data_IF_182255277417
#
_entry.id   IF_182255277417
#
_cell.length_a   1.000
_cell.length_b   1.000
_cell.length_c   1.000
_cell.angle_alpha   90.00
_cell.angle_beta   90.00
_cell.angle_gamma   90.00
#
_symmetry.space_group_name_H-M   'P 1'
#
loop_
_entity.id
_entity.type
_entity.pdbx_description
1 polymer ?
#
# COMPACT_ATOMS: atom_id res chain seq x y z
N UNK A 1 -57.47 -9.59 37.33
CA UNK A 1 -56.10 -8.98 37.32
C UNK A 1 -54.82 -9.43 37.17
N UNK A 2 -54.57 -9.75 36.30
CA UNK A 2 -52.88 -10.43 36.19
C UNK A 2 -52.29 -9.45 35.73
N UNK A 3 -51.29 -9.19 36.61
CA UNK A 3 -50.23 -8.00 36.15
C UNK A 3 -48.60 -8.59 35.08
N UNK A 4 -48.44 -8.34 33.89
CA UNK A 4 -47.43 -8.76 33.33
C UNK A 4 -46.19 -8.03 34.08
N UNK A 5 -45.76 -8.99 34.18
CA UNK A 5 -43.74 -8.85 34.47
C UNK A 5 -43.38 -7.71 33.54
N UNK A 6 -42.28 -6.65 34.02
CA UNK A 6 -41.55 -5.94 32.81
C UNK A 6 -40.29 -6.56 31.87
N UNK A 7 -40.70 -6.53 30.48
CA UNK A 7 -39.61 -6.57 30.11
C UNK A 7 -38.30 -6.18 30.23
N UNK A 8 -37.24 -6.99 30.83
CA UNK A 8 -36.06 -6.68 30.66
C UNK A 8 -35.31 -6.25 29.37
N UNK A 9 -34.87 -5.22 28.60
CA UNK A 9 -34.28 -5.17 27.77
C UNK A 9 -33.01 -5.26 28.10
N UNK A 10 -32.60 -6.39 27.29
CA UNK A 10 -30.68 -6.41 27.72
C UNK A 10 -30.40 -5.75 27.00
N UNK A 11 -30.14 -4.81 27.27
CA UNK A 11 -28.77 -3.89 26.61
C UNK A 11 -27.42 -4.50 26.31
N UNK A 12 -27.71 -5.00 24.90
CA UNK A 12 -26.60 -5.46 23.95
C UNK A 12 -25.57 -4.60 24.25
N UNK A 13 -24.75 -4.98 25.24
CA UNK A 13 -23.12 -4.99 24.86
C UNK A 13 -22.45 -4.61 23.63
N UNK A 14 -22.55 -3.97 22.59
CA UNK A 14 -21.94 -3.39 21.53
C UNK A 14 -20.41 -3.13 22.20
N UNK A 15 -20.02 -4.25 21.90
CA UNK A 15 -18.53 -4.35 22.04
C UNK A 15 -17.85 -3.32 20.77
N UNK A 16 -17.81 -2.27 21.22
CA UNK A 16 -17.32 -1.24 20.00
C UNK A 16 -16.30 -2.10 19.44
N UNK A 17 -15.41 -2.19 18.29
CA UNK A 17 -14.20 -2.92 18.02
C UNK A 17 -13.44 -1.91 18.10
N UNK A 18 -11.97 -1.98 18.34
CA UNK A 18 -11.53 -1.18 18.81
C UNK A 18 -10.76 -0.36 17.33
N UNK A 19 -11.10 0.99 16.89
CA UNK A 19 -10.95 1.61 15.57
C UNK A 19 -9.48 2.29 15.08
N UNK A 20 -8.60 1.31 15.96
CA UNK A 20 -6.74 1.70 15.90
C UNK A 20 -6.78 0.17 15.67
N UNK A 21 -5.85 0.36 14.86
CA UNK A 21 -5.13 -1.19 14.00
C UNK A 21 -3.63 -1.36 14.87
N UNK A 22 -3.20 -0.79 15.62
CA UNK A 22 -1.59 -0.52 16.32
C UNK A 22 -0.72 -0.84 15.33
N UNK A 23 -0.10 -1.46 15.31
CA UNK A 23 1.61 -1.87 14.53
C UNK A 23 1.30 -2.29 13.23
N UNK A 24 0.00 -2.36 12.77
CA UNK A 24 -0.43 -2.47 11.45
C UNK A 24 -1.15 -1.78 10.92
N UNK A 25 -0.22 -1.08 9.22
CA UNK A 25 -1.23 -0.72 8.67
C UNK A 25 -2.77 -0.74 8.88
N UNK A 26 -3.84 0.53 8.14
CA UNK A 26 -5.08 0.18 8.21
C UNK A 26 -5.45 -0.44 6.68
N UNK A 27 -6.01 -1.55 6.88
CA UNK A 27 -6.83 -1.97 5.66
C UNK A 27 -7.43 -1.12 4.63
N UNK A 28 -8.43 -1.83 3.33
CA UNK A 28 -9.35 -1.00 2.32
C UNK A 28 -10.04 -0.96 3.49
N UNK A 29 -10.64 -1.79 4.02
CA UNK A 29 -12.31 -2.24 4.30
C UNK A 29 -12.26 -0.80 5.96
N UNK A 30 -10.88 -0.26 6.35
CA UNK A 30 -10.92 0.31 7.39
C UNK A 30 -10.78 2.12 6.94
N UNK A 31 -11.11 1.86 5.93
CA UNK A 31 -10.80 3.26 5.36
C UNK A 31 -11.62 4.52 5.33
N UNK A 32 -13.01 4.14 6.06
CA UNK A 32 -13.86 5.39 7.22
C UNK A 32 -12.77 5.68 8.16
N UNK A 33 -12.05 4.89 8.84
CA UNK A 33 -11.27 5.09 10.06
C UNK A 33 -9.65 5.85 10.14
N UNK A 34 -9.40 6.26 8.57
CA UNK A 34 -8.33 6.74 8.31
C UNK A 34 -8.34 8.19 7.90
N UNK A 35 -7.88 9.37 8.90
CA UNK A 35 -7.98 10.73 9.04
C UNK A 35 -6.64 10.93 9.40
N UNK A 36 -6.47 12.44 9.23
CA UNK A 36 -5.96 13.33 9.27
C UNK A 36 -4.11 13.16 8.12
N UNK A 37 -4.69 12.86 6.56
CA UNK A 37 -4.09 12.46 5.68
C UNK A 37 -4.66 12.92 4.56
N UNK A 38 -5.80 13.72 4.57
CA UNK A 38 -6.82 14.35 3.72
C UNK A 38 -5.89 15.26 2.37
N UNK A 39 -6.27 14.98 1.22
CA UNK A 39 -5.36 16.28 0.41
C UNK A 39 -4.58 15.53 0.26
N UNK A 40 -3.75 14.52 0.41
CA UNK A 40 -2.72 14.20 -0.04
C UNK A 40 -2.17 12.55 -0.94
N UNK A 41 -3.65 11.91 -0.96
CA UNK A 41 -3.94 11.27 -2.19
C UNK A 41 -4.45 11.78 -3.68
N UNK A 42 -4.47 12.84 -3.46
CA UNK A 42 -5.11 13.43 -4.99
C UNK A 42 -3.67 13.70 -5.79
N UNK A 43 -2.53 13.97 -5.08
CA UNK A 43 -1.01 14.58 -5.35
C UNK A 43 -0.59 12.83 -5.48
N UNK A 44 -0.71 11.83 -5.00
CA UNK A 44 -0.38 10.73 -5.53
C UNK A 44 -1.26 10.17 -7.00
N UNK A 45 -2.10 10.31 -6.77
CA UNK A 45 -4.06 10.06 -8.06
C UNK A 45 -3.03 10.85 -9.41
N UNK A 46 -2.47 11.86 -9.53
CA UNK A 46 -1.73 12.85 -10.48
C UNK A 46 -0.55 12.19 -10.68
N UNK A 47 0.10 12.13 -10.02
CA UNK A 47 1.31 11.33 -10.46
C UNK A 47 0.99 9.82 -11.36
N UNK A 48 0.15 9.04 -10.85
CA UNK A 48 -0.27 7.87 -11.29
C UNK A 48 -1.24 8.21 -12.97
N UNK A 49 -1.75 9.01 -13.23
CA UNK A 49 -2.88 9.70 -14.25
C UNK A 49 -1.42 10.06 -15.40
N UNK A 50 -0.72 10.45 -14.91
CA UNK A 50 0.60 11.15 -15.96
C UNK A 50 1.49 10.21 -16.18
N UNK A 51 1.84 9.25 -15.15
CA UNK A 51 3.20 8.71 -15.59
C UNK A 51 2.53 7.35 -15.29
N UNK A 52 1.29 7.39 -14.89
CA UNK A 52 1.39 5.44 -14.18
C UNK A 52 2.46 4.98 -13.08
N UNK A 53 2.70 6.00 -12.71
CA UNK A 53 4.13 5.80 -11.21
C UNK A 53 4.15 6.76 -10.77
N UNK A 54 4.18 5.74 -9.01
CA UNK A 54 3.75 6.92 -8.38
C UNK A 54 4.91 6.32 -6.63
N UNK A 55 5.78 6.97 -6.65
CA UNK A 55 6.60 6.92 -5.46
C UNK A 55 6.19 7.83 -3.84
N UNK A 56 5.73 6.77 -3.09
CA UNK A 56 5.44 7.16 -1.71
C UNK A 56 6.57 6.89 -1.13
N UNK A 57 7.55 7.76 -0.66
CA UNK A 57 8.57 8.48 0.22
C UNK A 57 8.06 8.80 1.87
N UNK A 58 8.85 8.66 2.83
CA UNK A 58 8.83 8.99 3.90
C UNK A 58 9.14 7.88 5.29
N UNK A 59 9.97 8.82 6.73
CA UNK A 59 10.09 7.75 7.49
C UNK A 59 9.46 6.59 7.71
N UNK A 60 10.07 5.44 8.78
CA UNK A 60 9.72 4.51 9.37
C UNK A 60 8.17 4.89 9.76
N UNK A 61 7.29 4.05 9.84
CA UNK A 61 6.07 4.74 10.50
C UNK A 61 5.20 5.95 10.23
N UNK A 62 5.47 6.28 9.06
CA UNK A 62 5.03 7.95 8.28
C UNK A 62 3.57 7.56 7.88
N UNK A 63 3.26 6.43 7.87
CA UNK A 63 1.26 6.09 7.43
C UNK A 63 1.60 5.74 5.90
N UNK A 64 3.18 5.55 5.33
CA UNK A 64 2.97 5.22 4.14
C UNK A 64 1.85 3.99 3.39
N UNK A 65 1.99 3.18 3.83
CA UNK A 65 0.93 1.99 2.94
C UNK A 65 -0.84 2.44 3.85
N UNK A 66 -0.73 2.94 4.69
CA UNK A 66 -2.36 3.20 5.02
C UNK A 66 -2.48 4.13 3.94
N UNK A 67 -1.88 5.16 4.15
CA UNK A 67 -2.59 6.37 2.55
C UNK A 67 -2.59 5.67 1.58
N UNK A 68 -2.19 4.38 1.23
CA UNK A 68 -2.16 3.45 -0.39
C UNK A 68 -3.75 2.94 -0.20
N UNK A 69 -3.85 2.26 0.92
CA UNK A 69 -4.75 1.05 1.32
C UNK A 69 -6.17 1.88 1.15
N UNK A 70 -6.17 3.48 2.52
CA UNK A 70 -7.21 3.71 2.75
C UNK A 70 -7.44 4.94 2.09
N UNK A 71 -5.86 5.78 1.27
CA UNK A 71 -6.81 6.80 0.55
C UNK A 71 -6.58 6.39 -1.00
N UNK A 72 -5.64 5.91 -1.13
CA UNK A 72 -5.43 5.80 -3.09
C UNK A 72 -6.47 4.68 -3.57
N UNK A 73 -6.68 3.61 -3.07
CA UNK A 73 -7.79 2.23 -3.42
C UNK A 73 -9.10 2.76 -3.77
N UNK A 74 -9.28 3.21 -2.55
CA UNK A 74 -10.55 3.65 -2.08
C UNK A 74 -11.02 4.37 -3.75
N UNK A 75 -10.04 5.54 -3.61
CA UNK A 75 -9.91 6.65 -4.84
C UNK A 75 -10.28 6.04 -6.67
N UNK A 76 -9.27 5.33 -6.69
CA UNK A 76 -9.04 4.16 -7.61
C UNK A 76 -10.70 3.80 -8.11
N UNK A 77 -11.05 3.04 -7.31
CA UNK A 77 -12.40 2.33 -7.32
C UNK A 77 -13.52 3.39 -7.52
N UNK A 78 -13.36 4.50 -6.72
CA UNK A 78 -13.97 6.04 -6.85
C UNK A 78 -13.87 6.42 -8.53
N UNK A 79 -13.09 6.17 -9.28
CA UNK A 79 -12.78 6.25 -11.20
C UNK A 79 -11.90 7.94 -10.85
N UNK A 80 -11.22 8.25 -10.12
CA UNK A 80 -11.08 9.40 -9.66
C UNK A 80 -9.77 9.49 -10.43
N UNK A 81 -9.06 8.39 -11.45
CA UNK A 81 -8.36 8.56 -12.66
C UNK A 81 -9.12 8.10 -14.08
N UNK A 82 -9.65 9.68 -15.11
CA UNK A 82 -10.81 9.39 -15.39
C UNK A 82 -10.08 8.36 -17.09
N UNK A 83 -8.85 8.70 -17.54
CA UNK A 83 -8.61 7.48 -18.58
C UNK A 83 -8.49 5.86 -18.23
N UNK A 84 -8.55 5.70 -16.87
CA UNK A 84 -8.60 4.33 -16.54
C UNK A 84 -10.06 3.90 -15.73
N UNK A 85 -10.66 4.66 -15.09
CA UNK A 85 -12.37 4.10 -15.30
C UNK A 85 -11.99 3.59 -13.44
N UNK A 86 -12.63 2.64 -13.28
CA UNK A 86 -13.37 2.08 -11.79
C UNK A 86 -12.64 1.19 -11.56
N UNK A 87 -12.29 0.31 -12.29
CA UNK A 87 -11.77 -1.48 -12.71
C UNK A 87 -10.73 -1.40 -12.45
N UNK A 88 -10.07 -1.99 -11.14
CA UNK A 88 -8.82 -2.17 -10.99
C UNK A 88 -8.65 -3.68 -10.06
N UNK A 89 -7.57 -4.10 -10.46
CA UNK A 89 -6.94 -5.20 -9.88
C UNK A 89 -5.79 -5.18 -9.12
N UNK A 90 -5.90 -5.34 -7.55
CA UNK A 90 -4.61 -4.98 -7.09
C UNK A 90 -3.94 -5.89 -6.93
N UNK A 91 -2.49 -5.73 -7.12
CA UNK A 91 -1.33 -6.40 -6.88
C UNK A 91 -0.65 -6.08 -5.88
N UNK A 92 -0.59 -6.56 -4.75
CA UNK A 92 0.46 -6.14 -3.63
C UNK A 92 1.38 -7.03 -3.21
N UNK A 93 2.71 -6.38 -3.15
CA UNK A 93 3.75 -7.04 -3.10
C UNK A 93 5.16 -6.71 -2.34
N UNK A 94 5.89 -7.69 -1.65
CA UNK A 94 7.23 -6.94 -0.73
C UNK A 94 8.23 -7.60 -1.85
N UNK A 95 9.50 -7.07 -2.36
CA UNK A 95 10.25 -7.35 -2.55
C UNK A 95 10.95 -8.69 -1.75
N UNK A 96 11.34 -8.15 -0.49
CA UNK A 96 12.31 -9.50 0.14
C UNK A 96 13.28 -10.03 0.15
N UNK A 97 13.97 -11.20 0.38
CA UNK A 97 14.79 -11.98 -0.42
C UNK A 97 14.65 -12.50 -1.11
N UNK A 98 13.44 -12.24 -2.05
CA UNK A 98 13.13 -13.44 -3.83
C UNK A 98 12.44 -12.26 -4.16
N UNK A 99 12.68 -11.34 -4.60
CA UNK A 99 11.65 -10.16 -5.17
C UNK A 99 10.49 -10.79 -6.97
N UNK A 100 11.50 -11.31 -7.53
CA UNK A 100 10.68 -12.31 -8.68
C UNK A 100 10.16 -12.96 -8.09
N UNK A 101 10.50 -14.02 -7.52
CA UNK A 101 8.87 -15.11 -6.42
C UNK A 101 8.12 -14.74 -6.03
N UNK A 102 8.66 -13.70 -5.02
CA UNK A 102 7.21 -12.52 -4.41
C UNK A 102 6.50 -11.86 -5.16
N UNK A 103 7.22 -11.25 -6.17
CA UNK A 103 5.84 -10.91 -7.35
C UNK A 103 5.44 -12.09 -8.20
N UNK A 104 5.65 -13.35 -8.18
CA UNK A 104 4.65 -14.32 -9.17
C UNK A 104 3.72 -14.29 -8.00
N UNK A 105 4.33 -14.88 -7.21
CA UNK A 105 3.57 -15.09 -6.03
C UNK A 105 1.83 -14.33 -5.88
N UNK A 106 2.04 -12.65 -5.85
CA UNK A 106 1.13 -11.72 -5.93
C UNK A 106 0.39 -11.86 -7.04
N UNK A 107 0.67 -12.16 -8.24
CA UNK A 107 0.61 -12.17 -9.50
C UNK A 107 -0.75 -13.33 -9.45
N UNK A 108 -0.33 -14.86 -9.34
CA UNK A 108 -0.82 -15.68 -9.27
C UNK A 108 -1.99 -15.88 -8.17
N UNK A 109 -1.72 -15.15 -6.99
CA UNK A 109 -3.13 -14.93 -5.97
C UNK A 109 -4.20 -14.26 -6.47
N UNK A 110 -3.87 -13.24 -8.03
CA UNK A 110 -5.11 -12.63 -8.04
C UNK A 110 -6.00 -13.25 -9.27
N UNK A 111 -4.91 -14.15 -10.07
CA UNK A 111 -5.63 -15.05 -10.79
C UNK A 111 -6.69 -15.45 -10.60
N UNK A 112 -7.22 -16.49 -9.87
CA UNK A 112 -7.92 -17.64 -9.08
C UNK A 112 -7.92 -17.45 -7.29
N UNK A 113 -8.69 -16.57 -6.65
CA UNK A 113 -8.20 -16.59 -4.95
C UNK A 113 -8.57 -18.45 -4.25
N UNK A 114 -9.45 -18.92 -5.02
CA UNK A 114 -9.74 -20.20 -4.44
C UNK A 114 -8.81 -21.38 -5.30
N UNK A 115 -7.92 -20.81 -5.66
CA UNK A 115 -7.17 -22.48 -6.25
C UNK A 115 -6.86 -23.17 -5.90
N UNK A 116 -6.48 -24.38 -5.78
CA UNK A 116 -5.92 -25.87 -5.52
C UNK A 116 -4.66 -25.35 -5.24
N UNK A 117 -3.88 -25.65 -3.84
CA UNK A 117 -2.99 -25.30 -3.08
C UNK A 117 -1.53 -25.79 -3.93
N UNK A 118 -1.63 -26.87 -5.01
CA UNK A 118 -0.89 -27.51 -5.53
C UNK A 118 -1.12 -26.82 -7.26
N UNK A 119 -2.12 -26.15 -7.63
CA UNK A 119 -2.02 -26.23 -8.89
C UNK A 119 -1.45 -24.25 -8.53
N UNK A 120 -1.62 -24.07 -7.49
CA UNK A 120 -1.06 -22.57 -7.44
C UNK A 120 0.33 -22.20 -7.27
N UNK A 121 0.93 -23.72 -6.52
CA UNK A 121 2.59 -24.04 -7.02
C UNK A 121 2.66 -23.73 -8.55
N UNK A 122 2.20 -24.87 -9.10
CA UNK A 122 2.45 -24.98 -10.51
C UNK A 122 2.41 -23.72 -11.25
N UNK A 123 1.67 -22.40 -10.79
CA UNK A 123 1.19 -21.71 -11.25
C UNK A 123 2.47 -20.21 -10.88
N UNK A 124 2.66 -20.24 -9.93
CA UNK A 124 3.99 -19.52 -9.18
C UNK A 124 5.06 -19.70 -10.04
N UNK A 125 5.28 -21.25 -10.98
CA UNK A 125 6.70 -21.40 -11.07
C UNK A 125 6.29 -21.25 -12.52
N UNK A 126 5.55 -21.38 -12.74
CA UNK A 126 5.22 -20.87 -14.62
C UNK A 126 5.69 -19.11 -14.87
N UNK A 127 4.81 -18.77 -13.78
CA UNK A 127 4.90 -17.49 -13.56
C UNK A 127 6.39 -16.48 -13.37
N UNK A 128 7.62 -17.52 -12.41
CA UNK A 128 8.65 -17.52 -12.22
C UNK A 128 9.54 -17.36 -13.78
N UNK A 129 9.07 -18.40 -14.32
CA UNK A 129 9.51 -18.40 -15.36
C UNK A 129 9.75 -17.74 -16.71
N UNK A 130 8.11 -17.30 -16.74
CA UNK A 130 8.07 -16.06 -17.22
C UNK A 130 8.67 -14.69 -17.26
N UNK A 131 8.20 -14.30 -15.31
CA UNK A 131 9.33 -12.87 -15.10
C UNK A 131 10.55 -12.86 -15.43
N UNK A 132 11.59 -13.86 -15.11
CA UNK A 132 12.84 -14.47 -15.64
C UNK A 132 12.97 -14.39 -16.85
N UNK A 133 12.19 -14.51 -17.73
CA UNK A 133 12.87 -14.56 -19.54
C UNK A 133 13.28 -13.73 -20.19
N UNK A 134 12.88 -12.35 -19.45
CA UNK A 134 13.08 -10.99 -20.23
C UNK A 134 12.82 -9.91 -19.45
N UNK A 135 13.28 -8.72 -19.69
CA UNK A 135 13.03 -7.47 -19.16
C UNK A 135 10.88 -6.97 -19.36
N UNK A 136 10.67 -7.79 -20.37
CA UNK A 136 9.33 -7.37 -20.69
C UNK A 136 8.43 -8.61 -19.75
N UNK A 137 9.31 -9.47 -19.22
CA UNK A 137 8.49 -10.63 -18.11
C UNK A 137 7.24 -10.21 -17.52
N UNK A 138 7.17 -8.97 -17.00
CA UNK A 138 6.04 -8.61 -15.73
C UNK A 138 5.04 -8.33 -17.10
N UNK A 139 4.90 -7.25 -18.24
CA UNK A 139 4.17 -6.99 -19.46
C UNK A 139 3.19 -8.72 -19.94
N UNK A 140 4.72 -9.52 -20.00
CA UNK A 140 3.75 -10.84 -20.96
C UNK A 140 3.25 -11.90 -19.50
N UNK A 141 3.36 -11.79 -18.06
CA UNK A 141 2.54 -12.49 -17.13
C UNK A 141 1.18 -11.41 -17.28
N UNK A 142 0.98 -10.56 -17.14
CA UNK A 142 -0.20 -9.63 -17.62
C UNK A 142 -0.97 -10.14 -18.55
N UNK A 143 -0.53 -10.29 -19.52
CA UNK A 143 -0.90 -10.64 -20.62
C UNK A 143 -1.87 -11.88 -20.52
N UNK A 144 -1.30 -12.74 -19.48
CA UNK A 144 -2.17 -14.18 -19.83
C UNK A 144 -2.88 -14.11 -18.52
N UNK A 145 -3.07 -12.85 -17.97
CA UNK A 145 -4.35 -12.81 -16.85
C UNK A 145 -5.29 -12.59 -17.36
N UNK A 146 -6.22 -13.50 -17.45
CA UNK A 146 -7.92 -13.00 -17.60
C UNK A 146 -8.68 -11.39 -17.24
N UNK A 147 -8.72 -10.54 -17.99
CA UNK A 147 -8.83 -9.53 -17.37
C UNK A 147 -10.12 -9.22 -18.33
N UNK A 148 -11.03 -8.57 -17.60
CA UNK A 148 -12.03 -7.94 -18.28
C UNK A 148 -12.05 -6.57 -19.05
N UNK A 149 -12.93 -6.40 -19.73
CA UNK A 149 -12.99 -5.19 -20.76
C UNK A 149 -12.79 -3.37 -19.71
N UNK A 150 -11.61 -2.93 -19.87
CA UNK A 150 -11.20 -1.76 -19.16
C UNK A 150 -10.99 -2.02 -17.94
N UNK A 151 -10.61 -3.41 -17.60
CA UNK A 151 -9.81 -3.37 -16.34
C UNK A 151 -8.35 -3.18 -15.82
N UNK A 152 -8.23 -2.05 -15.25
CA UNK A 152 -6.32 -1.82 -15.14
C UNK A 152 -6.13 -2.52 -13.64
N UNK A 153 -4.50 -2.98 -13.81
CA UNK A 153 -3.83 -3.45 -12.77
C UNK A 153 -2.71 -1.81 -11.82
N UNK A 154 -2.90 -2.22 -10.98
CA UNK A 154 -2.19 -1.41 -9.96
C UNK A 154 -1.52 -2.86 -8.88
N UNK A 155 -0.55 -2.32 -9.17
CA UNK A 155 0.90 -2.98 -8.66
C UNK A 155 1.37 -2.18 -7.25
N UNK A 156 1.22 -2.47 -6.45
CA UNK A 156 1.62 -2.01 -5.08
C UNK A 156 3.25 -2.84 -4.45
N UNK A 157 3.93 -1.82 -4.83
CA UNK A 157 5.61 -2.68 -4.26
C UNK A 157 5.65 -1.63 -2.77
N UNK A 158 5.23 -2.47 -1.94
CA UNK A 158 5.45 -2.06 -0.19
C UNK A 158 6.81 -2.66 0.27
N UNK A 159 7.67 -1.57 0.91
CA UNK A 159 8.71 -1.84 1.41
C UNK A 159 9.57 -1.11 0.67
N UNK A 160 9.86 -1.29 -0.73
CA UNK A 160 11.00 -0.92 -1.76
C UNK A 160 12.09 -1.10 -1.24
N UNK A 161 12.64 -0.98 -0.23
CA UNK A 161 13.70 -0.69 0.33
C UNK A 161 14.29 -2.09 0.50
N UNK A 162 13.77 -3.05 1.02
CA UNK A 162 14.17 -4.03 0.77
C UNK A 162 14.99 -4.75 0.07
N UNK A 163 14.83 -4.20 -1.55
CA UNK A 163 15.40 -4.49 -2.61
C UNK A 163 17.30 -4.47 -2.26
N UNK A 164 17.34 -3.12 -1.56
CA UNK A 164 18.55 -2.51 -1.23
C UNK A 164 19.47 -3.09 -0.16
N UNK A 165 18.12 -3.50 1.36
CA UNK A 165 18.63 -3.61 2.68
C UNK A 165 19.24 -5.42 2.38
N UNK A 166 18.82 -6.35 1.60
CA UNK A 166 19.19 -7.77 1.77
C UNK A 166 20.77 -7.88 0.50
N UNK A 167 21.36 -6.64 -0.01
CA UNK A 167 22.49 -6.89 -1.05
C UNK A 167 23.49 -6.54 -0.42
N UNK A 168 23.04 -6.11 0.90
CA UNK A 168 24.43 -5.51 1.67
C UNK A 168 24.64 -7.07 2.62
N UNK A 169 23.69 -7.96 2.83
CA UNK A 169 24.07 -8.78 3.38
C UNK A 169 24.55 -9.97 3.18
N UNK A 170 24.48 -9.99 1.48
CA UNK A 170 24.94 -10.46 0.51
C UNK A 170 25.75 -10.47 -0.19
N UNK A 171 27.31 -10.14 -0.42
CA UNK A 171 28.55 -10.21 -1.45
C UNK A 171 28.27 -10.96 -2.99
N UNK A 172 27.22 -11.66 -3.15
CA UNK A 172 26.72 -12.10 -3.97
C UNK A 172 26.66 -11.74 -5.44
N UNK A 173 27.22 -11.80 -6.51
CA UNK A 173 26.70 -10.87 -7.60
C UNK A 173 25.71 -11.57 -8.59
N UNK A 174 25.00 -12.79 -7.88
CA UNK A 174 23.55 -13.21 -8.40
C UNK A 174 22.51 -12.30 -7.75
N UNK A 175 22.53 -11.45 -6.47
CA UNK A 175 21.36 -10.88 -5.89
C UNK A 175 21.36 -9.51 -6.32
N UNK A 176 22.81 -8.56 -7.17
CA UNK A 176 22.34 -7.77 -7.70
C UNK A 176 21.72 -7.72 -8.88
N UNK A 177 22.23 -9.14 -9.98
CA UNK A 177 21.73 -8.92 -10.84
C UNK A 177 20.30 -9.76 -10.99
N UNK A 178 19.56 -9.84 -9.87
CA UNK A 178 18.06 -10.05 -8.85
C UNK A 178 17.91 -8.78 -9.69
N UNK A 179 18.05 -8.22 -8.20
CA UNK A 179 17.70 -6.90 -8.24
C UNK A 179 17.30 -5.50 -9.33
N UNK A 180 18.50 -5.54 -10.08
CA UNK A 180 18.79 -4.71 -11.54
C UNK A 180 17.47 -5.50 -12.84
N UNK A 181 17.08 -6.75 -13.01
CA UNK A 181 16.05 -7.59 -13.28
C UNK A 181 14.86 -7.24 -12.67
N UNK A 182 14.37 -7.41 -11.51
CA UNK A 182 13.51 -7.10 -11.02
C UNK A 182 13.17 -5.63 -11.53
N UNK A 183 14.15 -4.21 -11.20
CA UNK A 183 13.69 -3.11 -11.46
C UNK A 183 13.41 -2.58 -12.93
N UNK A 184 14.08 -3.49 -14.11
CA UNK A 184 13.97 -3.66 -15.46
C UNK A 184 12.62 -4.12 -15.49
N UNK A 185 11.86 -5.14 -15.24
CA UNK A 185 10.83 -5.78 -15.40
C UNK A 185 9.57 -4.63 -14.47
N UNK A 186 9.64 -3.61 -13.66
CA UNK A 186 8.80 -2.72 -13.53
C UNK A 186 8.77 -1.32 -14.13
N UNK A 187 10.15 -0.99 -14.59
CA UNK A 187 10.34 0.28 -15.59
C UNK A 187 9.68 0.03 -16.79
N UNK A 188 10.06 -1.38 -17.33
CA UNK A 188 9.31 -1.81 -18.77
C UNK A 188 7.82 -1.97 -18.64
N UNK A 189 7.85 -2.46 -17.41
CA UNK A 189 5.96 -2.42 -17.48
C UNK A 189 5.01 -1.30 -17.36
N UNK A 190 5.95 0.10 -16.63
CA UNK A 190 5.43 1.78 -16.99
C UNK A 190 5.39 2.02 -17.84
N UNK A 191 6.46 1.80 -18.94
CA UNK A 191 6.85 2.37 -20.28
C UNK A 191 6.13 1.66 -21.48
N UNK A 192 5.53 0.87 -20.82
CA UNK A 192 4.63 0.00 -22.65
C UNK A 192 3.57 0.54 -22.32
N UNK A 193 2.60 0.58 -23.63
CA UNK A 193 1.28 1.10 -23.84
C UNK A 193 0.22 0.23 -23.97
N UNK A 194 0.44 -1.13 -23.93
CA UNK A 194 -0.36 -1.93 -24.97
C UNK A 194 -1.29 -2.45 -23.63
N UNK A 195 -0.46 -2.80 -22.15
CA UNK A 195 -1.30 -3.16 -21.23
C UNK A 195 -1.38 -1.86 -20.16
N UNK A 196 -2.63 -1.76 -19.30
CA UNK A 196 -2.52 -0.51 -18.52
C UNK A 196 -2.11 -0.93 -17.03
N UNK A 197 -0.50 -0.91 -17.11
CA UNK A 197 -0.13 -1.64 -15.92
C UNK A 197 0.33 -0.12 -15.05
N UNK A 198 -0.46 -0.31 -14.09
CA UNK A 198 -0.13 1.20 -12.89
C UNK A 198 0.63 0.61 -11.85
N UNK A 199 1.53 1.48 -11.13
CA UNK A 199 2.73 1.01 -9.86
C UNK A 199 2.75 2.03 -9.25
N UNK A 200 2.83 1.77 -7.75
CA UNK A 200 3.33 2.29 -6.76
C UNK A 200 3.68 1.80 -5.97
N UNK A 201 4.98 2.16 -5.19
CA UNK A 201 6.17 2.11 -4.77
C UNK A 201 5.53 2.81 -2.96
N UNK A 202 6.37 2.08 -2.21
CA UNK A 202 6.51 2.84 -0.32
C UNK A 202 7.84 2.63 -0.48
N UNK A 203 8.36 3.40 0.20
CA UNK A 203 10.23 3.65 0.17
C UNK A 203 10.11 4.53 1.53
N UNK A 204 11.21 3.76 2.23
CA UNK A 204 11.51 4.99 3.34
C UNK A 204 12.41 5.80 2.88
N UNK A 205 12.82 7.52 2.97
CA UNK A 205 13.46 8.16 2.51
C UNK A 205 14.93 8.33 2.45
N UNK A 206 15.60 7.38 3.31
CA UNK A 206 16.48 7.64 4.25
C UNK A 206 17.14 6.51 2.51
N UNK A 207 16.40 5.75 1.88
CA UNK A 207 17.18 4.74 0.89
C UNK A 207 16.79 5.45 -0.48
N UNK A 208 16.08 6.30 -0.69
CA UNK A 208 16.20 7.15 -2.03
C UNK A 208 17.65 7.45 -2.54
N UNK A 209 18.55 7.38 -1.98
CA UNK A 209 20.12 7.56 -2.61
C UNK A 209 20.54 6.13 -3.19
N UNK A 210 20.03 4.84 -2.70
CA UNK A 210 20.01 3.62 -3.65
C UNK A 210 19.34 3.65 -5.18
N UNK A 211 18.11 4.35 -4.98
CA UNK A 211 18.05 4.37 -6.56
C UNK A 211 18.95 4.96 -7.17
N UNK A 212 19.70 5.33 -7.08
CA UNK A 212 20.57 6.60 -8.18
C UNK A 212 21.34 5.87 -9.26
N UNK A 213 21.94 4.77 -8.54
CA UNK A 213 22.87 3.54 -9.75
C UNK A 213 21.59 2.67 -10.50
N UNK A 214 20.63 3.30 -10.38
CA UNK A 214 19.64 2.67 -11.86
C UNK A 214 18.60 3.78 -12.11
N UNK A 215 19.30 4.56 -13.30
CA UNK A 215 18.75 5.50 -14.28
C UNK A 215 17.05 5.78 -14.53
N UNK A 216 16.85 4.94 -15.19
CA UNK A 216 15.14 4.86 -15.21
C UNK A 216 14.48 4.72 -13.93
N UNK A 217 14.55 3.87 -13.18
CA UNK A 217 14.19 4.14 -11.98
C UNK A 217 14.22 5.76 -11.59
N UNK A 218 15.31 6.21 -11.37
CA UNK A 218 15.71 7.48 -10.45
C UNK A 218 14.97 8.26 -11.63
N UNK A 219 15.20 8.66 -13.02
CA UNK A 219 13.91 9.55 -13.64
C UNK A 219 12.49 9.25 -13.24
N UNK A 220 11.92 8.00 -13.03
CA UNK A 220 10.35 7.93 -12.60
C UNK A 220 10.16 8.55 -11.03
N UNK A 221 11.38 7.90 -10.56
CA UNK A 221 11.05 8.70 -8.77
C UNK A 221 11.19 10.64 -9.31
N UNK A 222 11.85 10.54 -9.53
CA UNK A 222 12.07 12.24 -9.67
C UNK A 222 11.08 13.04 -10.48
N UNK A 223 10.18 12.21 -10.85
CA UNK A 223 9.08 12.97 -11.76
C UNK A 223 7.62 12.54 -10.86
N UNK A 224 7.94 11.80 -10.03
CA UNK A 224 6.48 11.27 -9.29
C UNK A 224 6.99 10.67 -7.83
N UNK A 225 7.60 11.46 -7.14
CA UNK A 225 7.27 11.10 -5.69
C UNK A 225 6.82 12.04 -5.03
N UNK A 226 6.32 11.28 -3.87
CA UNK A 226 5.52 11.79 -2.93
C UNK A 226 6.15 12.07 -1.57
N UNK A 227 7.02 12.67 -1.54
CA UNK A 227 7.36 12.62 0.31
C UNK A 227 6.50 12.85 1.40
N UNK A 228 5.78 12.14 2.08
CA UNK A 228 5.16 12.14 3.09
C UNK A 228 5.76 13.54 4.04
N UNK A 229 4.46 13.95 4.37
CA UNK A 229 5.05 15.13 5.32
C UNK A 229 4.79 14.86 6.25
N UNK A 230 5.58 15.40 7.33
CA UNK A 230 4.97 15.20 9.01
C UNK A 230 3.81 15.48 9.06
N UNK A 231 2.90 14.63 10.07
CA UNK A 231 1.80 15.68 10.76
C UNK A 231 1.97 16.40 11.45
N UNK A 232 1.06 17.61 11.31
CA UNK A 232 0.62 18.60 12.18
C UNK A 232 -0.55 18.06 13.31
N UNK A 233 0.10 19.26 14.37
CA UNK A 233 -0.90 18.66 15.83
C UNK A 233 -2.48 18.50 15.42
N UNK A 234 -2.78 19.20 14.60
CA UNK A 234 -3.98 18.90 14.07
C UNK A 234 -4.65 17.96 13.22
N UNK A 235 -3.52 17.12 12.66
CA UNK A 235 -3.77 16.42 11.98
C UNK A 235 -3.63 14.66 12.63
N UNK A 236 -2.53 15.12 13.82
CA UNK A 236 -2.86 14.05 14.69
C UNK A 236 -4.22 14.58 15.54
N UNK A 237 -4.96 15.23 15.92
CA UNK A 237 -5.83 15.56 16.82
C UNK A 237 -7.34 15.33 16.04
N UNK A 238 -6.94 15.11 14.23
CA UNK A 238 -8.21 14.45 13.45
C UNK A 238 -7.81 12.53 13.54
N UNK A 239 -6.64 12.11 13.75
CA UNK A 239 -6.07 10.98 13.88
C UNK A 239 -7.06 10.13 14.59
N UNK A 240 -6.77 11.20 16.22
CA UNK A 240 -7.45 10.45 17.49
C UNK A 240 -8.94 10.48 17.67
N UNK A 241 -9.38 11.61 17.36
CA UNK A 241 -10.73 11.99 17.16
C UNK A 241 -11.92 11.53 16.48
N UNK A 242 -11.18 11.54 14.97
CA UNK A 242 -11.62 10.74 14.12
C UNK A 242 -12.49 9.48 13.80
N UNK A 243 -11.45 8.50 14.47
CA UNK A 243 -11.68 6.97 14.52
C UNK A 243 -12.90 6.69 15.90
N UNK A 244 -12.63 7.70 17.05
CA UNK A 244 -13.29 7.45 17.91
C UNK A 244 -15.20 7.76 17.55
N UNK A 245 -14.82 9.28 17.67
CA UNK A 245 -16.44 9.94 16.53
C UNK A 245 -17.00 8.71 16.21
N UNK A 246 -16.24 8.22 14.79
CA UNK A 246 -16.69 6.72 14.05
C UNK A 246 -17.66 5.44 15.01
N UNK A 247 -17.10 5.32 15.72
CA UNK A 247 -17.07 4.53 17.00
C UNK A 247 -18.34 4.89 18.05
N UNK A 248 -18.49 5.98 18.15
CA UNK A 248 -20.05 6.87 19.06
C UNK A 248 -18.98 7.17 20.14
N UNK A 249 -17.36 6.60 20.31
CA UNK A 249 -16.77 6.83 21.84
C UNK A 249 -16.09 8.91 21.63
N UNK A 250 -16.04 9.33 22.81
CA UNK A 250 -15.23 10.42 22.68
C UNK A 250 -13.89 10.22 23.93
N UNK A 251 -13.10 11.49 23.83
CA UNK A 251 -11.90 10.91 24.44
C UNK A 251 -12.14 11.98 25.44
N UNK A 252 -11.58 12.09 26.77
CA UNK A 252 -11.08 13.46 27.58
C UNK A 252 -10.09 14.55 27.05
N UNK A 253 -10.78 15.62 27.00
CA UNK A 253 -9.77 16.61 26.55
C UNK A 253 -8.51 17.05 27.60
N UNK A 254 -7.96 16.40 28.59
CA UNK A 254 -7.00 16.56 29.35
C UNK A 254 -6.08 15.36 28.65
N UNK A 255 -6.49 14.15 28.48
CA UNK A 255 -6.09 12.94 27.95
C UNK A 255 -5.77 13.47 26.43
N UNK A 256 -6.32 13.66 25.07
CA UNK A 256 -5.90 14.20 24.46
C UNK A 256 -4.71 15.42 24.19
N UNK A 257 -4.74 16.60 25.34
CA UNK A 257 -4.10 17.45 25.13
C UNK A 257 -2.38 16.38 25.76
N UNK A 258 -2.52 15.94 26.46
CA UNK A 258 -1.48 14.66 27.65
C UNK A 258 -1.07 13.95 26.00
N UNK A 259 -1.77 13.28 25.12
CA UNK A 259 -1.59 12.38 23.81
C UNK A 259 -0.88 13.54 22.86
N UNK A 260 -1.11 14.70 22.46
CA UNK A 260 -0.45 15.68 21.82
C UNK A 260 0.65 15.68 22.00
N UNK A 261 0.70 16.27 23.39
CA UNK A 261 2.55 16.31 23.47
C UNK A 261 3.34 15.71 24.34
N UNK A 262 3.26 14.74 24.05
CA UNK A 262 3.72 13.04 23.87
C UNK A 262 4.15 13.10 22.87
N UNK A 263 3.63 12.96 21.78
CA UNK A 263 3.94 13.21 20.37
C UNK A 263 4.84 14.30 19.81
N UNK A 264 4.40 15.21 20.74
CA UNK A 264 5.92 16.67 19.60
C UNK A 264 6.91 16.22 20.06
N UNK A 265 6.87 15.32 21.53
CA UNK A 265 8.81 15.20 21.63
C UNK A 265 9.40 13.97 20.92
N UNK A 266 8.76 13.18 20.09
CA UNK A 266 9.15 11.79 19.39
C UNK A 266 9.19 11.50 17.37
N UNK A 267 10.10 11.14 17.03
CA UNK A 267 10.12 11.32 15.46
C UNK A 267 9.51 10.18 14.76
N UNK A 268 9.08 9.27 15.66
CA UNK A 268 8.05 7.58 15.28
C UNK A 268 6.96 7.78 15.98
N UNK A 269 5.83 8.88 15.36
CA UNK A 269 5.03 9.34 16.17
C UNK A 269 3.67 8.26 16.11
N UNK A 270 3.40 7.91 14.38
CA UNK A 270 1.87 7.08 14.32
C UNK A 270 1.67 5.74 15.03
N UNK A 271 2.79 5.21 15.07
CA UNK A 271 2.74 4.17 15.75
C UNK A 271 2.19 3.95 17.35
N UNK A 272 3.02 4.49 17.59
CA UNK A 272 2.75 5.24 19.24
C UNK A 272 1.61 5.64 19.25
N UNK A 273 0.76 6.21 18.53
CA UNK A 273 -0.72 6.54 18.40
C UNK A 273 -1.32 5.67 18.80
N UNK A 274 -1.29 4.23 18.46
CA UNK A 274 -2.54 3.50 17.91
C UNK A 274 -2.30 2.28 19.01
N UNK A 275 -1.22 2.45 19.87
CA UNK A 275 -0.72 1.26 20.40
C UNK A 275 -1.87 2.04 22.22
#
# INVERSE_FOLDING_TARGET
MTENPPRHIKKSTLTLANPFPGLRPFSVEESHLFFGREGQCETVLGFLNRNRFAAVTGASGSGKSSLIYCGLIPALYGGFIKPAGSRWRIVTTRPGNSPIENLAEAIAAIEKPNTDPAQLAINNQILCTILRRSSFGLVNAVRQIHMAPGENILLILDQFEELFRYKESRKDTTVFNETEAYIKLIVNAIKQSEQPIYVVLTMRSDFIGECSQFQELTRLINKSNFLIPQMTRDDFKEAIMGPLAVGGATIDPQLLQHLLNVIEDKNDQLPVLQH
#
